data_IF_229057230697
#
_entry.id   IF_229057230697
#
_cell.length_a   1.000
_cell.length_b   1.000
_cell.length_c   1.000
_cell.angle_alpha   90.00
_cell.angle_beta   90.00
_cell.angle_gamma   90.00
#
_symmetry.space_group_name_H-M   'P 1'
#
loop_
_entity.id
_entity.type
_entity.pdbx_description
1 polymer ?
#
# COMPACT_ATOMS: atom_id res chain seq x y z
N UNK A 1 -3.64 -16.00 -2.15
CA UNK A 1 -3.92 -16.15 -0.83
C UNK A 1 -4.21 -14.80 -0.49
N UNK A 2 -5.06 -14.30 0.56
CA UNK A 2 -5.74 -13.01 0.70
C UNK A 2 -4.48 -12.32 2.06
N UNK A 3 -4.52 -11.60 2.11
CA UNK A 3 -3.21 -10.77 2.72
C UNK A 3 -4.21 -10.09 3.38
N UNK A 4 -4.05 -9.90 5.40
CA UNK A 4 -4.81 -8.81 6.60
C UNK A 4 -4.27 -7.86 5.58
N UNK A 5 -5.78 -6.71 5.82
CA UNK A 5 -5.20 -5.39 5.60
C UNK A 5 -4.35 -4.96 5.92
N UNK A 6 -3.95 -5.34 7.67
CA UNK A 6 -3.43 -3.99 8.58
C UNK A 6 -1.81 -4.38 8.19
N UNK A 7 -1.61 -5.80 7.48
CA UNK A 7 -0.20 -6.15 7.34
C UNK A 7 0.22 -5.57 6.16
N UNK A 8 -0.73 -4.65 5.37
CA UNK A 8 -0.64 -4.14 3.63
C UNK A 8 0.13 -2.69 4.31
N UNK A 9 -0.96 -2.46 5.02
CA UNK A 9 -0.84 -0.73 5.38
C UNK A 9 0.61 -0.95 6.17
N UNK A 10 0.83 -2.20 6.89
CA UNK A 10 2.41 -1.65 7.65
C UNK A 10 3.72 -1.06 6.47
N UNK A 11 3.68 -2.12 5.50
CA UNK A 11 4.61 -2.00 4.37
C UNK A 11 5.04 -0.95 3.44
N UNK A 12 3.14 -0.69 3.65
CA UNK A 12 3.31 0.88 2.62
C UNK A 12 3.55 2.03 3.13
N UNK A 13 3.44 2.18 4.80
CA UNK A 13 3.54 3.14 6.06
C UNK A 13 5.09 3.10 5.88
N UNK A 14 5.98 1.99 5.70
CA UNK A 14 7.25 1.94 5.89
C UNK A 14 8.10 2.87 4.56
N UNK A 15 7.15 2.51 3.42
CA UNK A 15 7.65 2.91 2.16
C UNK A 15 7.38 4.47 2.34
N UNK A 16 6.51 5.01 3.07
CA UNK A 16 6.73 6.74 3.58
C UNK A 16 4.83 6.79 3.10
N UNK A 17 3.90 5.93 2.99
CA UNK A 17 2.80 6.30 2.28
C UNK A 17 2.37 6.28 3.97
N UNK A 18 1.26 7.89 3.45
CA UNK A 18 0.35 8.10 4.61
C UNK A 18 -0.92 8.17 4.48
N UNK A 19 -1.83 7.38 4.80
CA UNK A 19 -3.34 7.47 5.13
C UNK A 19 -4.04 8.65 5.67
N UNK A 20 -4.27 9.17 4.38
CA UNK A 20 -5.04 10.69 4.38
C UNK A 20 -6.58 10.41 4.40
N UNK A 21 -7.57 9.44 4.35
CA UNK A 21 -9.20 9.18 3.96
C UNK A 21 -9.31 7.54 4.26
N UNK A 22 -10.19 7.35 4.80
CA UNK A 22 -10.53 6.00 4.89
C UNK A 22 -12.29 6.07 5.51
N UNK A 23 -12.58 5.46 4.13
CA UNK A 23 -14.10 5.00 3.52
C UNK A 23 -14.59 3.96 3.05
N UNK A 24 -15.30 4.04 1.58
CA UNK A 24 -14.77 2.73 1.22
C UNK A 24 -14.15 2.19 0.40
N UNK A 25 -12.96 2.86 0.35
CA UNK A 25 -11.57 2.82 -0.13
C UNK A 25 -10.72 3.45 0.80
N UNK A 26 -9.53 3.03 0.60
CA UNK A 26 -8.49 3.61 1.67
C UNK A 26 -7.72 4.51 0.80
N UNK A 27 -7.27 6.03 1.00
CA UNK A 27 -6.65 6.84 0.20
C UNK A 27 -5.39 6.61 0.59
N UNK A 28 -4.03 6.84 0.35
CA UNK A 28 -2.74 7.15 0.85
C UNK A 28 -1.94 7.72 -0.54
N UNK A 29 -1.25 8.64 0.44
CA UNK A 29 -0.15 9.58 -0.62
C UNK A 29 1.15 9.15 0.15
N UNK A 30 2.16 9.76 -0.87
CA UNK A 30 3.55 9.79 -0.54
C UNK A 30 4.33 10.80 -1.32
N UNK A 31 4.88 11.20 -0.31
CA UNK A 31 5.52 12.84 -0.89
C UNK A 31 6.83 12.28 -1.45
N UNK A 32 7.08 12.64 -2.22
CA UNK A 32 9.14 12.22 -2.73
C UNK A 32 9.43 13.80 -2.04
N UNK A 33 11.08 13.49 -2.59
CA UNK A 33 11.81 14.74 -1.75
C UNK A 33 11.83 15.86 -2.59
N UNK A 34 11.39 15.53 -3.80
CA UNK A 34 10.96 16.85 -4.99
C UNK A 34 9.92 17.51 -4.67
N UNK A 35 8.64 17.03 -4.48
CA UNK A 35 7.47 17.68 -3.98
C UNK A 35 6.50 17.34 -5.02
N UNK A 36 6.86 16.02 -5.50
CA UNK A 36 6.34 15.25 -5.98
C UNK A 36 5.16 14.22 -4.96
N UNK A 37 4.00 14.07 -5.36
CA UNK A 37 3.16 13.00 -4.72
C UNK A 37 2.90 11.78 -5.63
N UNK A 38 3.01 10.67 -4.74
CA UNK A 38 2.51 9.78 -5.25
C UNK A 38 0.87 9.22 -4.50
N UNK A 39 -0.07 8.83 -5.62
CA UNK A 39 -1.01 8.43 -5.15
C UNK A 39 -1.49 7.49 -4.97
N UNK A 40 -2.27 6.57 -3.87
CA UNK A 40 -2.55 5.28 -3.86
C UNK A 40 -3.86 5.04 -3.49
N UNK A 41 -4.81 3.76 -4.29
CA UNK A 41 -6.24 3.97 -3.59
C UNK A 41 -6.66 2.19 -3.31
N UNK A 42 -6.98 1.94 -1.98
CA UNK A 42 -7.03 0.57 -2.17
C UNK A 42 -8.48 0.50 -1.56
N UNK A 43 -9.08 -1.00 -1.57
CA UNK A 43 -10.11 -1.35 -0.94
C UNK A 43 -10.44 -1.36 -0.06
N UNK A 44 -10.85 -0.80 1.31
CA UNK A 44 -10.96 -1.15 2.49
C UNK A 44 -11.96 -2.33 3.03
N UNK A 45 -11.07 -3.61 2.59
CA UNK A 45 -11.37 -4.72 3.09
C UNK A 45 -10.28 -5.70 3.84
N UNK A 46 -10.84 -6.32 4.78
CA UNK A 46 -10.66 -6.84 5.99
C UNK A 46 -9.12 -8.32 5.22
N UNK A 47 -9.63 -8.16 4.27
CA UNK A 47 -8.28 -9.59 3.38
C UNK A 47 -8.54 -8.83 2.01
N UNK A 48 -7.29 -8.50 1.56
CA UNK A 48 -7.10 -8.40 0.29
C UNK A 48 -6.29 -9.46 -0.90
N UNK A 49 -7.18 -9.31 -2.14
CA UNK A 49 -6.40 -10.21 -3.01
C UNK A 49 -5.35 -10.55 -3.30
N UNK A 50 -4.54 -11.57 -3.91
CA UNK A 50 -3.05 -10.92 -4.06
C UNK A 50 -3.14 -10.27 -5.84
N UNK A 51 -4.40 -10.48 -6.51
CA UNK A 51 -4.40 -9.21 -7.84
C UNK A 51 -4.72 -7.77 -7.33
N UNK A 52 -5.02 -7.34 -6.24
CA UNK A 52 -5.31 -6.31 -5.36
C UNK A 52 -4.15 -5.72 -5.04
N UNK A 53 -3.14 -6.75 -4.58
CA UNK A 53 -2.09 -6.46 -3.87
C UNK A 53 -1.09 -6.53 -4.96
N UNK A 54 -1.06 -6.89 -6.17
CA UNK A 54 -0.34 -6.15 -7.55
C UNK A 54 -0.61 -5.50 -8.03
N UNK A 55 -2.44 -4.85 -7.98
CA UNK A 55 -2.32 -3.37 -8.52
C UNK A 55 -2.07 -2.33 -7.25
N UNK A 56 -1.72 -2.85 -6.05
CA UNK A 56 -1.21 -1.38 -5.33
C UNK A 56 0.39 -1.35 -5.21
N UNK A 57 1.21 -2.18 -5.54
CA UNK A 57 2.43 -1.96 -5.60
C UNK A 57 2.48 -1.51 -7.44
N UNK A 58 1.97 -1.74 -8.21
CA UNK A 58 2.10 -1.27 -9.74
C UNK A 58 1.14 0.16 -9.15
N UNK A 59 0.52 1.05 -8.53
CA UNK A 59 0.21 2.25 -8.23
C UNK A 59 1.30 3.16 -7.30
N UNK A 60 1.77 2.16 -6.63
CA UNK A 60 2.55 2.92 -5.52
C UNK A 60 4.20 2.86 -5.93
N UNK A 61 4.21 2.56 -6.97
CA UNK A 61 5.86 2.19 -7.66
C UNK A 61 6.81 1.35 -6.83
N UNK A 62 6.20 0.65 -6.43
CA UNK A 62 7.09 -0.13 -5.27
C UNK A 62 7.06 -1.59 -6.23
N UNK A 63 8.34 -2.02 -6.32
CA UNK A 63 8.60 -3.37 -6.85
C UNK A 63 8.22 -4.55 -6.16
N UNK A 64 7.47 -5.78 -6.72
CA UNK A 64 6.91 -6.19 -5.83
C UNK A 64 8.32 -7.05 -4.68
N UNK A 65 8.86 -7.59 -5.01
CA UNK A 65 9.98 -8.09 -4.28
C UNK A 65 10.60 -7.15 -3.09
N UNK A 66 10.83 -5.78 -3.25
CA UNK A 66 10.76 -5.03 -2.14
C UNK A 66 9.61 -4.69 -1.25
N UNK A 67 8.17 -5.16 -1.47
CA UNK A 67 7.02 -4.63 -0.95
C UNK A 67 7.41 -6.38 -0.15
N UNK A 68 7.45 -7.22 -0.91
CA UNK A 68 7.46 -8.50 -0.01
C UNK A 68 8.45 -8.63 1.07
N UNK A 69 9.66 -8.46 0.95
CA UNK A 69 10.45 -8.14 1.57
C UNK A 69 10.23 -7.49 3.35
N UNK A 70 9.80 -6.04 3.35
CA UNK A 70 8.67 -5.78 4.21
C UNK A 70 7.79 -6.21 4.89
N UNK A 71 6.54 -6.83 3.91
CA UNK A 71 5.46 -7.69 4.35
C UNK A 71 5.78 -8.58 5.34
N UNK A 72 6.87 -9.26 4.95
CA UNK A 72 7.45 -10.52 5.42
C UNK A 72 7.82 -10.44 7.46
N UNK A 73 8.26 -8.84 7.18
CA UNK A 73 8.90 -8.55 8.66
C UNK A 73 7.80 -8.07 9.43
N UNK A 74 6.77 -7.67 9.07
CA UNK A 74 5.49 -7.39 10.03
C UNK A 74 4.64 -8.36 10.52
#
# INVERSE_FOLDING_TARGET
>A
HDAPQRKVLKPLEAFGFVVIRTGNHISLVRNGPDGTTTPLTMPNHPKLKGSTLRSICTQAGIPREEFLQVYERV
#
